data_IF_338862246882
#
_entry.id   IF_338862246882
#
_cell.length_a   1.000
_cell.length_b   1.000
_cell.length_c   1.000
_cell.angle_alpha   90.00
_cell.angle_beta   90.00
_cell.angle_gamma   90.00
#
_symmetry.space_group_name_H-M   'P 1'
#
loop_
_entity.id
_entity.type
_entity.pdbx_description
1 polymer ?
#
# COMPACT_ATOMS: atom_id res chain seq x y z
N UNK A 1 23.01 -3.27 -11.34
CA UNK A 1 22.82 -1.38 -11.64
C UNK A 1 21.22 -1.16 -10.84
N UNK A 2 21.02 -1.64 -9.72
CA UNK A 2 20.10 -2.56 -9.43
C UNK A 2 19.60 -1.61 -7.91
N UNK A 3 20.68 -1.21 -7.19
CA UNK A 3 19.85 -0.39 -5.84
C UNK A 3 20.21 0.80 -5.70
N UNK A 4 19.98 1.57 -6.55
CA UNK A 4 19.90 3.11 -6.83
C UNK A 4 18.41 3.30 -6.92
N UNK A 5 17.45 2.39 -7.02
CA UNK A 5 15.72 2.77 -7.53
C UNK A 5 15.47 3.06 -6.67
N UNK A 6 15.63 2.63 -5.49
CA UNK A 6 14.71 2.54 -4.32
C UNK A 6 14.31 4.21 -3.69
N UNK A 7 15.07 4.40 -3.77
CA UNK A 7 15.87 6.03 -2.94
C UNK A 7 15.20 7.39 -3.44
N UNK A 8 14.76 7.69 -4.29
CA UNK A 8 14.29 8.95 -5.54
C UNK A 8 12.97 8.93 -6.00
N UNK A 9 12.36 8.05 -5.35
CA UNK A 9 10.40 8.08 -5.91
C UNK A 9 10.03 9.32 -5.30
N UNK A 10 10.36 10.04 -4.45
CA UNK A 10 10.14 11.52 -3.51
C UNK A 10 10.79 12.55 -4.18
N UNK A 11 9.92 13.20 -5.13
CA UNK A 11 9.59 14.64 -5.59
C UNK A 11 8.87 14.96 -6.33
N UNK A 12 7.74 16.07 -5.96
CA UNK A 12 7.02 16.91 -6.79
C UNK A 12 6.62 16.54 -7.84
N UNK A 13 5.42 16.69 -8.28
CA UNK A 13 4.86 17.48 -9.38
C UNK A 13 2.93 17.79 -8.80
N UNK A 14 2.94 18.76 -8.40
CA UNK A 14 1.44 19.78 -8.20
C UNK A 14 1.01 20.18 -9.27
N UNK A 15 0.61 19.58 -10.23
CA UNK A 15 -0.07 20.48 -11.72
C UNK A 15 -1.99 20.56 -11.15
N UNK A 16 -1.81 21.98 -11.00
CA UNK A 16 -3.03 22.28 -10.56
C UNK A 16 -3.97 21.77 -11.66
N UNK A 17 -5.24 21.13 -11.75
CA UNK A 17 -6.37 20.72 -12.74
C UNK A 17 -7.56 21.58 -11.72
N UNK A 18 -8.34 22.78 -12.13
CA UNK A 18 -9.64 23.11 -11.72
C UNK A 18 -10.29 22.20 -12.11
N UNK A 19 -10.39 21.91 -10.49
CA UNK A 19 -12.28 20.88 -10.55
C UNK A 19 -13.29 21.40 -11.18
N UNK A 20 -13.86 21.12 -12.28
CA UNK A 20 -15.17 21.36 -12.56
C UNK A 20 -16.57 21.05 -11.48
N UNK A 21 -16.67 21.85 -10.49
CA UNK A 21 -17.75 22.20 -9.65
C UNK A 21 -19.46 22.46 -10.41
N UNK A 22 -20.31 21.66 -9.75
CA UNK A 22 -21.72 21.76 -10.18
C UNK A 22 -22.44 22.72 -9.64
N UNK A 23 -22.99 23.45 -10.05
CA UNK A 23 -23.46 24.72 -9.33
C UNK A 23 -25.05 24.31 -9.12
N UNK A 24 -25.46 24.36 -7.87
CA UNK A 24 -26.74 24.70 -7.46
C UNK A 24 -27.94 25.86 -7.95
N UNK A 25 -28.57 25.55 -8.96
CA UNK A 25 -29.19 26.25 -9.98
C UNK A 25 -30.17 27.53 -9.02
N UNK A 26 -30.61 27.88 -7.67
CA UNK A 26 -30.56 29.07 -6.76
C UNK A 26 -29.73 30.05 -6.78
N UNK A 27 -28.38 30.19 -7.08
CA UNK A 27 -27.41 30.95 -7.31
C UNK A 27 -27.29 31.58 -8.40
N UNK A 28 -27.67 33.21 -8.42
CA UNK A 28 -27.66 34.09 -9.02
C UNK A 28 -26.23 34.71 -9.74
N UNK A 29 -25.96 34.26 -11.19
CA UNK A 29 -24.59 34.86 -11.56
C UNK A 29 -23.55 36.28 -11.63
N UNK A 30 -22.81 36.05 -11.11
CA UNK A 30 -21.93 37.60 -10.73
C UNK A 30 -22.49 38.75 -11.26
N UNK A 31 -23.00 39.93 -10.88
CA UNK A 31 -22.27 41.47 -11.69
C UNK A 31 -20.97 41.63 -12.14
N UNK A 32 -21.04 42.32 -13.51
CA UNK A 32 -20.11 42.78 -13.23
C UNK A 32 -18.87 43.36 -12.11
N UNK A 33 -19.84 43.92 -11.62
CA UNK A 33 -19.19 44.68 -10.15
C UNK A 33 -18.64 43.94 -9.04
N UNK A 34 -19.35 42.40 -8.89
CA UNK A 34 -18.78 41.58 -8.11
C UNK A 34 -17.63 40.77 -8.82
N UNK A 35 -17.98 40.42 -10.14
CA UNK A 35 -16.64 39.59 -10.67
C UNK A 35 -15.15 40.23 -10.46
N UNK A 36 -15.33 41.84 -11.08
CA UNK A 36 -14.00 42.75 -10.72
C UNK A 36 -13.77 42.61 -9.27
N UNK A 37 -14.45 42.62 -8.10
CA UNK A 37 -14.12 42.82 -6.73
C UNK A 37 -13.46 40.94 -6.59
N UNK A 38 -13.90 40.35 -7.13
CA UNK A 38 -13.68 38.66 -7.26
C UNK A 38 -12.26 38.54 -7.53
N UNK A 39 -12.22 38.73 -8.43
CA UNK A 39 -10.57 39.10 -9.31
C UNK A 39 -9.65 39.89 -9.17
N UNK A 40 -10.28 41.32 -8.58
CA UNK A 40 -9.62 42.38 -8.35
C UNK A 40 -8.99 42.03 -6.43
N UNK A 41 -10.21 42.15 -5.70
CA UNK A 41 -9.83 42.36 -4.04
C UNK A 41 -9.14 40.42 -3.90
N UNK A 42 -9.95 39.67 -4.11
CA UNK A 42 -9.78 38.58 -3.37
C UNK A 42 -8.61 37.73 -4.18
N UNK A 43 -8.29 38.01 -5.24
CA UNK A 43 -6.43 37.59 -5.84
C UNK A 43 -5.21 37.71 -4.91
N UNK A 44 -5.83 39.18 -4.57
CA UNK A 44 -4.47 39.42 -3.58
C UNK A 44 -3.73 38.28 -2.30
N UNK A 45 -5.83 37.79 -2.09
CA UNK A 45 -5.14 37.24 -0.48
C UNK A 45 -4.58 35.52 -1.30
N UNK A 46 -5.50 35.27 -2.87
CA UNK A 46 -5.31 33.93 -3.50
C UNK A 46 -3.65 33.93 -3.03
N UNK A 47 -2.96 34.89 -4.06
CA UNK A 47 -1.24 35.33 -4.51
C UNK A 47 -0.60 34.80 -2.84
N UNK A 48 -1.38 35.97 -2.00
CA UNK A 48 -0.39 35.57 -0.53
C UNK A 48 -0.64 33.66 0.13
N UNK A 49 -1.84 33.18 -0.66
CA UNK A 49 -1.71 32.27 0.33
C UNK A 49 -0.51 31.07 -0.12
N UNK A 50 -0.85 31.65 -2.22
CA UNK A 50 -0.13 30.69 -3.08
C UNK A 50 1.80 30.76 -2.33
N UNK A 51 1.90 31.67 -2.11
CA UNK A 51 3.33 32.46 -1.57
C UNK A 51 3.57 31.60 -0.60
N UNK A 52 2.96 32.05 0.68
CA UNK A 52 3.35 30.94 1.88
C UNK A 52 3.52 29.46 1.92
N UNK A 53 2.54 28.98 0.96
CA UNK A 53 3.01 27.69 0.58
C UNK A 53 3.74 27.23 -0.42
N UNK A 54 4.30 27.81 -1.32
CA UNK A 54 4.52 27.76 -2.08
C UNK A 54 6.45 27.67 -1.99
N UNK A 55 6.99 28.96 -0.90
CA UNK A 55 8.16 29.18 -0.58
C UNK A 55 8.21 29.18 0.50
N UNK A 56 7.60 29.14 1.57
CA UNK A 56 7.30 28.93 3.03
C UNK A 56 7.01 27.84 4.06
N UNK A 57 7.57 27.78 5.20
CA UNK A 57 6.88 26.93 6.35
C UNK A 57 5.28 27.16 6.23
N UNK A 58 4.21 25.98 5.41
CA UNK A 58 3.43 25.69 5.90
C UNK A 58 2.47 25.26 7.25
N UNK A 59 3.69 24.84 7.95
CA UNK A 59 3.44 25.06 9.88
C UNK A 59 2.99 26.27 10.22
N UNK A 60 3.06 27.62 9.39
CA UNK A 60 3.05 28.66 10.14
C UNK A 60 1.93 29.06 9.89
N UNK A 61 1.53 30.07 11.45
CA UNK A 61 0.15 31.44 11.42
C UNK A 61 -0.37 32.02 10.85
N UNK A 62 0.58 32.21 10.00
CA UNK A 62 0.31 33.30 8.41
C UNK A 62 -0.30 32.40 7.73
N UNK A 63 -0.33 30.79 7.56
CA UNK A 63 -1.07 30.34 6.23
C UNK A 63 -2.38 29.99 7.11
N UNK A 64 -3.05 30.18 8.30
CA UNK A 64 -4.16 29.72 9.22
C UNK A 64 -4.75 31.60 8.49
N UNK A 65 -3.75 32.10 8.72
CA UNK A 65 -4.48 33.71 8.74
C UNK A 65 -4.62 34.32 7.11
N UNK A 66 -4.02 33.60 6.27
CA UNK A 66 -4.42 33.55 4.83
C UNK A 66 -5.87 32.83 4.38
N UNK A 67 -5.52 31.52 4.74
CA UNK A 67 -6.65 31.46 4.51
C UNK A 67 -8.33 31.56 4.75
N UNK A 68 -8.12 32.14 5.99
CA UNK A 68 -9.48 32.86 6.33
C UNK A 68 -9.11 34.01 5.84
N UNK A 69 -8.78 34.75 5.41
CA UNK A 69 -8.61 35.99 4.44
C UNK A 69 -9.07 35.70 3.02
N UNK A 70 -8.43 34.36 2.45
CA UNK A 70 -9.04 34.15 1.28
C UNK A 70 -10.92 33.43 1.27
N UNK A 71 -11.42 32.92 1.93
CA UNK A 71 -12.06 32.33 2.42
C UNK A 71 -13.65 33.30 2.95
N UNK A 72 -12.75 34.21 3.92
CA UNK A 72 -14.19 35.47 4.12
C UNK A 72 -14.01 36.37 3.03
N UNK A 73 -13.32 36.50 2.16
CA UNK A 73 -13.24 37.53 0.88
C UNK A 73 -14.31 36.99 0.07
N UNK A 74 -13.86 36.13 -0.69
CA UNK A 74 -15.12 34.87 -1.47
C UNK A 74 -16.49 34.89 -0.60
N UNK A 75 -16.49 34.79 0.74
CA UNK A 75 -17.67 34.61 1.39
C UNK A 75 -18.66 35.70 1.62
N UNK A 76 -18.12 36.91 0.93
CA UNK A 76 -18.25 37.99 1.37
C UNK A 76 -19.52 38.95 -0.18
N UNK A 77 -19.24 37.68 -1.46
CA UNK A 77 -19.87 38.36 -2.10
C UNK A 77 -21.07 37.26 -2.71
N UNK A 78 -22.00 37.56 -3.17
CA UNK A 78 -23.00 36.44 -3.28
C UNK A 78 -23.17 36.15 -4.65
N UNK A 79 -22.31 35.63 -5.22
CA UNK A 79 -22.27 35.20 -6.66
C UNK A 79 -22.36 33.55 -6.49
N UNK A 80 -22.68 33.29 -7.94
CA UNK A 80 -22.11 31.50 -8.30
C UNK A 80 -20.37 31.09 -8.48
N UNK A 81 -19.95 32.30 -8.56
CA UNK A 81 -18.39 32.00 -8.90
C UNK A 81 -17.79 31.54 -7.67
N UNK A 82 -18.41 33.37 -7.12
CA UNK A 82 -17.61 33.58 -5.60
C UNK A 82 -17.63 32.50 -4.51
N UNK A 83 -19.13 31.69 -4.97
CA UNK A 83 -19.34 30.35 -3.92
C UNK A 83 -18.48 29.65 -4.07
N UNK A 84 -18.85 29.14 -5.53
CA UNK A 84 -17.59 28.01 -5.96
C UNK A 84 -15.91 27.92 -5.29
N UNK A 85 -15.60 29.63 -5.59
CA UNK A 85 -14.21 29.88 -5.29
C UNK A 85 -13.97 29.75 -3.84
N UNK A 86 -14.56 30.24 -3.51
CA UNK A 86 -14.78 30.35 -1.84
C UNK A 86 -14.85 28.72 -1.17
N UNK A 87 -15.56 27.34 -1.58
CA UNK A 87 -15.33 26.45 -1.42
C UNK A 87 -14.26 25.49 -1.89
N UNK A 88 -13.93 26.32 -3.11
CA UNK A 88 -12.42 25.80 -3.59
C UNK A 88 -11.17 25.57 -2.71
N UNK A 89 -11.22 27.36 -2.49
CA UNK A 89 -9.98 27.56 -1.14
C UNK A 89 -10.40 26.93 0.50
N UNK A 90 -11.73 26.82 0.61
CA UNK A 90 -11.76 25.99 2.00
C UNK A 90 -11.11 24.72 2.08
N UNK A 91 -11.98 23.90 0.88
CA UNK A 91 -11.07 22.20 0.36
C UNK A 91 -9.57 22.54 0.70
N UNK A 92 -8.55 23.67 -0.24
CA UNK A 92 -7.70 23.55 0.21
C UNK A 92 -6.91 23.81 1.44
N UNK A 93 -7.44 24.81 2.06
CA UNK A 93 -6.95 25.28 3.91
C UNK A 93 -7.25 24.36 4.94
N UNK A 94 -8.23 23.10 4.38
CA UNK A 94 -8.32 21.99 5.19
C UNK A 94 -7.49 21.09 4.53
N UNK A 95 -6.68 20.44 3.54
CA UNK A 95 -6.04 19.83 3.20
C UNK A 95 -4.73 20.65 3.41
N UNK A 96 -4.23 21.86 3.85
CA UNK A 96 -3.43 22.53 4.21
C UNK A 96 -3.42 22.35 5.83
N UNK A 97 -4.23 22.29 6.34
CA UNK A 97 -4.78 22.47 8.19
C UNK A 97 -4.61 20.63 8.44
N UNK A 98 -5.27 19.54 7.86
CA UNK A 98 -4.83 18.48 8.06
C UNK A 98 -2.94 18.10 7.67
N UNK A 99 -2.33 18.77 7.15
CA UNK A 99 -1.22 18.34 6.48
C UNK A 99 -0.38 19.15 7.80
N UNK A 100 -0.82 19.91 7.90
CA UNK A 100 0.30 21.01 9.41
C UNK A 100 0.05 20.21 10.34
N UNK A 101 -0.95 19.64 10.80
CA UNK A 101 -1.33 18.60 12.15
C UNK A 101 -1.03 17.28 11.89
N UNK A 102 -0.75 16.79 10.81
CA UNK A 102 -0.21 15.46 10.89
C UNK A 102 -1.20 14.58 10.70
N UNK A 103 -2.51 14.88 10.47
CA UNK A 103 -4.05 14.11 10.41
C UNK A 103 -3.67 13.01 9.81
N UNK A 104 -3.26 12.88 8.58
CA UNK A 104 -2.83 11.72 7.33
C UNK A 104 -2.28 10.95 8.01
N UNK A 105 -1.22 10.99 8.41
CA UNK A 105 0.00 10.32 9.26
C UNK A 105 -0.49 9.32 10.13
N UNK A 106 -1.65 10.16 11.36
CA UNK A 106 -2.68 9.64 12.45
C UNK A 106 -3.24 8.75 12.19
N UNK A 107 -4.59 8.81 10.76
CA UNK A 107 -5.09 8.10 10.20
C UNK A 107 -4.30 7.00 9.53
N UNK A 108 -3.28 7.37 9.12
CA UNK A 108 -2.68 6.00 8.48
C UNK A 108 -2.48 5.10 9.37
N UNK A 109 -2.05 5.86 10.96
CA UNK A 109 -1.87 4.67 12.20
C UNK A 109 -3.15 4.18 12.96
N UNK A 110 -4.31 4.88 12.50
CA UNK A 110 -5.41 4.14 12.79
C UNK A 110 -5.77 3.21 12.36
N UNK A 111 -5.86 3.23 10.68
CA UNK A 111 -6.23 2.33 9.76
C UNK A 111 -4.90 0.81 10.18
N UNK A 112 -4.09 1.40 10.31
CA UNK A 112 -3.22 -0.14 10.55
C UNK A 112 -3.60 -0.92 11.89
N UNK A 113 -4.12 -0.46 12.64
CA UNK A 113 -4.91 -0.86 14.20
C UNK A 113 -6.12 -1.32 14.05
N UNK A 114 -6.76 -0.57 13.13
CA UNK A 114 -7.96 -2.01 12.80
C UNK A 114 -8.02 -2.81 11.80
N UNK A 115 -7.48 -2.49 11.10
CA UNK A 115 -6.88 -3.75 10.30
C UNK A 115 -6.28 -4.82 10.79
N UNK A 116 -5.33 -4.34 11.96
CA UNK A 116 -4.64 -5.83 12.48
C UNK A 116 -5.06 -6.06 13.67
N UNK A 117 -6.73 -5.61 13.72
CA UNK A 117 -7.43 -6.08 14.87
C UNK A 117 -6.59 -5.65 16.34
N UNK A 118 -5.27 -5.20 16.66
CA UNK A 118 -4.99 -4.92 17.81
C UNK A 118 -5.68 -4.28 18.94
N UNK A 119 -6.97 -3.50 18.43
CA UNK A 119 -7.69 -3.03 19.67
C UNK A 119 -8.63 -3.37 19.80
N UNK A 120 -9.56 -4.16 21.01
CA UNK A 120 -10.48 -4.74 20.92
C UNK A 120 -11.42 -3.84 20.34
N UNK A 121 -11.79 -3.14 21.04
CA UNK A 121 -12.76 -1.95 20.69
C UNK A 121 -13.52 -1.69 19.47
N UNK A 122 -12.37 -1.88 18.31
CA UNK A 122 -12.34 -1.22 16.90
C UNK A 122 -12.62 -2.88 16.13
N UNK A 123 -13.29 -3.87 17.12
CA UNK A 123 -14.24 -4.68 15.53
C UNK A 123 -15.28 -4.81 15.74
N UNK A 124 -16.23 -3.42 16.87
CA UNK A 124 -17.85 -3.61 17.07
C UNK A 124 -17.83 -2.36 15.67
N UNK A 125 -16.95 -1.60 14.82
CA UNK A 125 -17.58 -0.70 14.29
C UNK A 125 -17.18 -0.84 13.24
N UNK A 126 -17.80 -0.84 12.08
CA UNK A 126 -17.37 -0.87 10.43
C UNK A 126 -16.50 1.18 9.95
N UNK A 127 -15.06 1.20 10.37
CA UNK A 127 -14.53 2.44 10.03
C UNK A 127 -14.23 2.10 8.86
N UNK A 128 -14.01 0.94 7.90
CA UNK A 128 -13.39 0.54 6.21
C UNK A 128 -14.66 0.76 5.30
N UNK A 129 -16.04 1.02 6.07
CA UNK A 129 -17.19 1.04 5.17
C UNK A 129 -17.33 1.76 4.18
N UNK A 130 -17.86 1.30 3.11
CA UNK A 130 -17.63 1.84 1.80
C UNK A 130 -19.10 2.92 1.49
N UNK A 131 -20.14 2.26 2.34
CA UNK A 131 -21.22 3.49 2.47
C UNK A 131 -21.41 4.43 3.43
N UNK A 132 -21.10 5.89 2.68
CA UNK A 132 -20.78 6.84 3.62
C UNK A 132 -21.89 6.91 4.71
N UNK A 133 -22.90 6.83 5.10
CA UNK A 133 -23.92 6.90 5.92
C UNK A 133 -23.51 5.52 6.95
N UNK A 134 -22.79 4.18 6.73
CA UNK A 134 -22.98 3.32 7.67
C UNK A 134 -21.25 3.47 8.14
N UNK A 135 -20.15 4.05 7.44
CA UNK A 135 -18.82 5.08 8.01
C UNK A 135 -19.62 6.19 8.98
N UNK A 136 -20.03 7.04 8.80
CA UNK A 136 -20.12 8.05 9.61
C UNK A 136 -21.05 7.42 11.03
N UNK A 137 -21.90 6.64 10.88
CA UNK A 137 -22.48 5.54 11.91
C UNK A 137 -21.52 5.38 12.92
N UNK A 138 -20.68 4.52 12.38
CA UNK A 138 -19.50 3.48 12.45
C UNK A 138 -18.32 5.19 13.06
N UNK A 139 -18.24 5.57 12.83
CA UNK A 139 -17.50 6.75 13.49
C UNK A 139 -18.19 7.28 14.68
N UNK A 140 -18.99 8.06 14.49
CA UNK A 140 -19.87 8.73 15.77
C UNK A 140 -19.84 7.61 16.74
N UNK A 141 -20.37 6.36 16.72
CA UNK A 141 -20.94 5.51 17.94
C UNK A 141 -19.60 4.88 18.12
N UNK A 142 -18.11 4.72 17.46
CA UNK A 142 -17.02 4.55 17.46
C UNK A 142 -15.77 5.60 18.26
N UNK A 143 -16.48 7.16 18.62
CA UNK A 143 -15.86 8.02 18.93
C UNK A 143 -14.71 7.49 19.88
N UNK A 144 -15.63 6.87 20.97
CA UNK A 144 -14.77 7.11 21.97
C UNK A 144 -13.64 5.92 21.95
N UNK A 145 -13.81 4.76 21.13
CA UNK A 145 -12.49 3.85 20.86
C UNK A 145 -11.59 4.60 19.53
N UNK A 146 -11.90 5.23 18.56
CA UNK A 146 -11.39 6.10 17.76
C UNK A 146 -10.14 6.89 18.74
N UNK A 147 -10.55 8.20 19.96
CA UNK A 147 -9.69 8.57 20.52
C UNK A 147 -8.94 7.80 21.38
N UNK A 148 -9.40 6.89 21.97
CA UNK A 148 -8.24 5.88 22.38
C UNK A 148 -7.04 5.33 21.93
N UNK A 149 -7.69 5.10 20.22
CA UNK A 149 -6.77 3.99 19.78
C UNK A 149 -5.87 5.38 19.25
N UNK A 150 -6.06 6.61 19.12
CA UNK A 150 -5.05 7.61 18.45
C UNK A 150 -4.19 8.48 19.42
N UNK A 151 -4.43 8.38 20.82
CA UNK A 151 -3.62 8.57 22.18
C UNK A 151 -2.76 7.88 22.19
N UNK A 152 -2.63 6.40 21.68
CA UNK A 152 -1.42 5.41 22.01
C UNK A 152 -0.51 5.61 20.59
N UNK A 153 -0.83 5.89 19.47
CA UNK A 153 0.17 6.04 18.20
C UNK A 153 0.04 6.91 17.49
N UNK A 154 -0.59 7.81 17.73
CA UNK A 154 -0.53 9.62 16.98
C UNK A 154 0.81 10.40 18.10
N UNK A 155 1.03 10.96 17.39
CA UNK A 155 1.48 12.52 18.16
C UNK A 155 0.78 13.64 18.59
N UNK A 156 0.91 14.34 19.83
CA UNK A 156 0.48 15.09 20.68
C UNK A 156 -0.81 15.76 19.94
N UNK A 157 0.23 16.64 18.77
CA UNK A 157 -0.86 17.35 18.07
C UNK A 157 -0.99 17.71 17.25
N UNK A 158 -1.32 16.05 16.49
CA UNK A 158 -2.43 15.75 15.63
C UNK A 158 -3.51 15.71 16.47
N UNK A 159 -3.56 14.38 18.01
CA UNK A 159 -4.35 14.55 19.02
C UNK A 159 -5.27 15.45 19.17
N UNK A 160 -4.53 16.65 20.07
CA UNK A 160 -5.08 17.68 20.29
C UNK A 160 -5.66 18.60 19.50
N UNK A 161 -5.36 17.88 17.65
CA UNK A 161 -6.23 19.10 16.89
C UNK A 161 -7.62 18.30 16.67
N UNK A 162 -7.43 16.65 16.68
CA UNK A 162 -8.24 15.92 15.88
C UNK A 162 -9.13 16.18 17.36
N UNK A 163 -9.54 16.08 18.63
CA UNK A 163 -10.31 16.65 19.45
C UNK A 163 -11.19 17.52 19.50
N UNK A 164 -10.49 18.99 18.97
CA UNK A 164 -11.50 19.84 18.49
C UNK A 164 -12.13 19.84 17.58
N UNK A 165 -11.57 18.94 16.22
CA UNK A 165 -11.54 19.16 14.87
C UNK A 165 -12.81 18.08 14.74
N UNK A 166 -13.18 17.10 15.41
CA UNK A 166 -13.84 15.36 15.02
C UNK A 166 -15.00 15.92 14.14
N UNK A 167 -15.27 16.88 14.25
CA UNK A 167 -16.65 16.37 13.43
C UNK A 167 -16.08 17.41 11.92
N UNK A 168 -14.94 17.69 11.70
CA UNK A 168 -14.26 18.21 10.57
C UNK A 168 -13.77 16.79 9.77
N UNK A 169 -12.98 15.90 10.48
CA UNK A 169 -12.89 14.79 10.24
C UNK A 169 -13.98 14.19 9.67
N UNK A 170 -15.11 13.81 10.41
CA UNK A 170 -16.06 12.88 10.06
C UNK A 170 -16.52 13.32 8.54
N UNK A 171 -16.52 15.19 8.31
CA UNK A 171 -17.07 15.73 7.66
C UNK A 171 -15.72 15.21 6.00
N UNK A 172 -14.73 15.28 5.86
CA UNK A 172 -13.98 14.93 5.25
C UNK A 172 -13.96 13.26 5.04
N UNK A 173 -14.22 12.68 5.86
CA UNK A 173 -14.00 10.94 5.77
C UNK A 173 -16.17 10.64 4.81
N UNK A 174 -16.79 11.65 5.02
CA UNK A 174 -18.18 10.91 4.65
C UNK A 174 -18.22 11.98 3.83
N UNK A 175 -18.20 12.77 3.92
CA UNK A 175 -18.84 13.75 2.67
C UNK A 175 -18.12 13.70 1.04
N UNK A 176 -17.93 13.00 0.40
CA UNK A 176 -17.69 13.34 -1.45
C UNK A 176 -17.23 14.42 -1.59
N UNK A 177 -15.99 15.34 -1.85
CA UNK A 177 -15.68 16.38 -2.38
C UNK A 177 -16.60 16.73 -3.52
N UNK A 178 -17.03 17.78 -3.97
CA UNK A 178 -17.61 18.17 -5.30
C UNK A 178 -16.45 18.29 -6.67
N UNK A 179 -16.35 17.33 -7.14
CA UNK A 179 -15.76 17.01 -8.65
C UNK A 179 -14.69 16.20 -8.45
N UNK A 180 -14.57 15.61 -10.18
CA UNK A 180 -13.93 14.37 -10.38
C UNK A 180 -12.55 14.63 -10.53
N UNK A 181 -12.29 15.11 -9.86
CA UNK A 181 -10.10 15.36 -9.34
C UNK A 181 -9.23 14.33 -8.69
N UNK A 182 -10.19 13.83 -8.00
CA UNK A 182 -9.32 12.32 -7.04
C UNK A 182 -8.22 12.87 -6.53
N UNK A 183 -8.70 14.47 -5.81
CA UNK A 183 -7.20 14.79 -5.25
C UNK A 183 -7.40 15.06 -3.36
N UNK A 184 -9.07 15.24 -3.44
CA UNK A 184 -9.35 15.53 -2.36
C UNK A 184 -9.03 15.24 -1.22
N UNK A 185 -9.10 16.00 -0.03
CA UNK A 185 -9.05 15.15 1.32
C UNK A 185 -9.43 14.23 1.88
N UNK A 186 -11.17 14.09 0.78
CA UNK A 186 -11.80 12.49 1.44
C UNK A 186 -11.02 12.04 0.44
N UNK A 187 -10.66 12.17 -0.85
CA UNK A 187 -10.19 10.77 -1.41
C UNK A 187 -8.56 10.46 -0.90
N UNK A 188 -8.05 11.61 -0.18
CA UNK A 188 -7.02 10.98 0.10
C UNK A 188 -6.88 9.67 1.66
N UNK A 189 -7.78 10.97 2.07
CA UNK A 189 -7.72 9.70 3.96
C UNK A 189 -8.41 8.78 3.34
N UNK A 190 -9.59 8.49 2.33
CA UNK A 190 -10.45 7.31 2.34
C UNK A 190 -9.48 6.23 1.44
N UNK A 191 -8.82 6.68 0.59
CA UNK A 191 -7.66 5.38 -0.01
C UNK A 191 -6.36 4.83 0.72
N UNK A 192 -6.09 6.16 2.17
CA UNK A 192 -5.35 5.59 2.61
C UNK A 192 -4.90 4.23 3.58
N UNK A 193 -7.05 4.08 3.61
CA UNK A 193 -7.38 2.63 4.31
C UNK A 193 -6.78 1.35 3.71
N UNK A 194 -6.43 1.51 2.39
CA UNK A 194 -5.33 0.71 1.61
C UNK A 194 -4.13 0.45 2.03
N UNK A 195 -3.40 1.54 2.95
CA UNK A 195 -1.92 1.17 3.66
C UNK A 195 -1.43 0.06 4.33
N UNK A 196 -2.31 -0.77 5.07
CA UNK A 196 -1.79 -1.55 5.77
C UNK A 196 -1.87 -2.58 5.02
N UNK A 197 -2.81 -3.05 3.91
CA UNK A 197 -2.60 -4.53 2.88
C UNK A 197 -1.40 -3.96 2.16
N UNK A 198 -1.28 -2.42 1.59
CA UNK A 198 0.17 -2.67 0.61
C UNK A 198 1.67 -2.36 1.69
N UNK A 199 0.99 -2.71 2.79
CA UNK A 199 2.63 -2.14 3.67
C UNK A 199 2.68 -4.05 4.12
N UNK A 200 1.72 -4.90 4.08
CA UNK A 200 1.51 -6.24 4.33
C UNK A 200 1.88 -7.01 2.76
N UNK A 201 1.90 -6.54 1.89
CA UNK A 201 2.41 -6.78 0.73
C UNK A 201 3.82 -6.29 0.38
N UNK A 202 4.36 -5.28 0.88
CA UNK A 202 5.74 -4.85 1.03
C UNK A 202 6.29 -5.56 1.70
N UNK A 203 6.12 -5.99 3.07
CA UNK A 203 6.46 -7.04 4.27
C UNK A 203 6.71 -8.32 3.47
N UNK A 204 5.79 -8.95 2.56
CA UNK A 204 6.18 -10.62 2.26
C UNK A 204 6.72 -9.92 0.98
N UNK A 205 6.50 -9.10 -0.06
CA UNK A 205 7.45 -9.38 -1.01
C UNK A 205 9.15 -9.18 -0.90
N UNK A 206 9.35 -8.33 0.20
CA UNK A 206 10.40 -8.23 0.86
C UNK A 206 11.32 -10.10 1.51
N UNK A 207 10.61 -10.55 2.30
CA UNK A 207 10.35 -11.86 2.85
C UNK A 207 10.47 -12.99 1.44
N UNK A 208 9.72 -12.49 0.68
CA UNK A 208 10.03 -13.57 -0.71
C UNK A 208 11.26 -13.21 -1.76
N UNK A 209 11.68 -11.87 -1.74
CA UNK A 209 12.96 -11.44 -2.65
C UNK A 209 14.18 -12.19 -1.42
N UNK A 210 14.09 -12.42 -0.31
CA UNK A 210 15.32 -12.71 0.35
C UNK A 210 15.33 -14.39 0.15
N UNK A 211 14.42 -15.31 0.47
CA UNK A 211 13.61 -16.25 0.32
C UNK A 211 14.38 -16.47 -1.08
N UNK A 212 13.86 -16.50 -2.53
CA UNK A 212 14.26 -16.48 -3.55
C UNK A 212 15.90 -16.12 -3.76
N UNK A 213 16.53 -15.18 -3.24
CA UNK A 213 18.26 -15.20 -3.51
C UNK A 213 18.43 -16.08 -2.38
N UNK A 214 18.10 -16.90 -1.56
CA UNK A 214 18.71 -17.83 -0.90
C UNK A 214 18.05 -19.24 -1.51
N UNK A 215 17.24 -19.31 -2.97
CA UNK A 215 16.80 -20.52 -3.46
C UNK A 215 16.11 -21.10 -2.53
N UNK A 216 14.92 -20.69 -1.54
CA UNK A 216 13.94 -21.14 -1.01
C UNK A 216 12.55 -20.59 -1.45
N UNK A 217 11.76 -20.84 -1.48
CA UNK A 217 10.46 -21.37 -2.02
C UNK A 217 9.32 -20.28 -1.33
N UNK A 218 8.50 -19.69 -1.74
CA UNK A 218 7.47 -18.93 -1.25
C UNK A 218 7.01 -19.00 0.42
N UNK A 219 7.63 -17.87 0.86
CA UNK A 219 7.40 -18.35 2.32
C UNK A 219 6.74 -17.35 2.64
N UNK A 220 5.76 -15.93 1.88
CA UNK A 220 4.79 -15.26 2.24
C UNK A 220 3.85 -15.46 1.29
N UNK A 221 2.75 -14.83 1.75
CA UNK A 221 1.68 -15.37 1.00
C UNK A 221 1.28 -13.72 -0.27
N UNK A 222 2.34 -13.39 -0.67
CA UNK A 222 2.96 -12.18 -1.41
C UNK A 222 1.51 -12.21 -2.68
N UNK A 223 1.12 -13.71 -3.48
CA UNK A 223 0.29 -13.21 -3.93
C UNK A 223 -1.04 -13.29 -3.74
N UNK A 224 -1.32 -13.45 -2.74
CA UNK A 224 -2.83 -12.66 -1.64
C UNK A 224 -2.90 -11.62 -1.51
N UNK A 225 -2.09 -11.04 -0.57
CA UNK A 225 -1.57 -9.76 -0.27
C UNK A 225 -1.13 -8.76 -1.52
N UNK A 226 -0.92 -9.40 -2.72
CA UNK A 226 -0.96 -8.58 -3.78
C UNK A 226 -2.11 -7.92 -4.63
N UNK A 227 -3.24 -9.19 -4.72
CA UNK A 227 -4.29 -9.19 -5.24
C UNK A 227 -5.73 -8.39 -4.23
N UNK A 228 -5.48 -8.65 -2.78
CA UNK A 228 -6.26 -7.61 -2.09
C UNK A 228 -5.54 -6.21 -1.34
N UNK A 229 -4.25 -6.15 -2.15
CA UNK A 229 -3.90 -4.70 -1.94
C UNK A 229 -4.09 -3.98 -3.63
N UNK A 230 -4.27 -4.84 -4.58
CA UNK A 230 -4.76 -4.14 -6.02
C UNK A 230 -6.45 -4.08 -5.86
N UNK A 231 -7.09 -4.89 -5.23
CA UNK A 231 -8.60 -4.89 -4.83
C UNK A 231 -8.76 -3.51 -4.28
N UNK A 232 -8.28 -3.46 -3.07
CA UNK A 232 -8.31 -1.77 -2.53
C UNK A 232 -8.02 -1.06 -2.95
N UNK A 233 -6.62 -1.12 -3.76
CA UNK A 233 -6.68 0.31 -4.77
C UNK A 233 -7.80 0.66 -6.01
N UNK A 234 -7.89 -0.43 -6.14
CA UNK A 234 -8.97 -0.36 -7.15
C UNK A 234 -10.56 0.29 -7.30
N UNK A 235 -10.78 0.26 -5.91
CA UNK A 235 -12.17 1.30 -4.76
C UNK A 235 -11.76 2.61 -5.31
N UNK A 236 -10.23 3.04 -5.03
CA UNK A 236 -10.54 4.34 -4.91
C UNK A 236 -9.58 5.00 -5.73
N UNK A 237 -10.26 6.64 -6.59
CA UNK A 237 -9.38 6.87 -7.81
C UNK A 237 -8.47 7.56 -7.50
N UNK A 238 -8.24 8.08 -5.90
CA UNK A 238 -6.81 8.45 -5.90
C UNK A 238 -5.65 8.35 -5.98
N UNK A 239 -5.08 6.72 -6.47
CA UNK A 239 -4.29 5.88 -6.99
C UNK A 239 -4.46 6.62 -8.28
N UNK A 240 -2.81 6.93 -8.69
CA UNK A 240 -2.23 6.98 -10.01
C UNK A 240 -2.53 5.34 -11.09
N UNK A 241 -2.82 5.61 -12.40
CA UNK A 241 -2.44 4.82 -13.32
C UNK A 241 -0.82 4.44 -13.45
N UNK A 242 0.02 5.42 -12.57
CA UNK A 242 1.41 4.71 -12.69
C UNK A 242 1.69 3.96 -11.43
N UNK A 243 0.78 4.17 -10.05
CA UNK A 243 1.13 3.83 -9.07
C UNK A 243 0.56 2.46 -9.20
N UNK A 244 -0.75 2.23 -9.78
CA UNK A 244 -1.16 0.88 -10.07
C UNK A 244 -0.77 -0.05 -10.82
N UNK A 245 -0.15 0.62 -12.36
CA UNK A 245 1.26 -0.14 -13.14
C UNK A 245 2.24 -0.90 -11.98
N UNK A 246 2.89 0.15 -11.56
CA UNK A 246 4.20 -0.37 -10.44
C UNK A 246 3.76 -1.22 -9.61
N UNK A 247 2.68 -0.98 -9.05
CA UNK A 247 2.22 -2.39 -8.07
C UNK A 247 2.08 -3.92 -9.06
N UNK A 248 1.42 -3.76 -10.25
CA UNK A 248 1.47 -4.65 -11.11
C UNK A 248 2.41 -5.04 -11.14
N UNK A 249 3.58 -4.62 -11.87
CA UNK A 249 4.83 -4.85 -12.30
C UNK A 249 5.67 -6.15 -10.86
N UNK A 250 5.50 -5.34 -9.76
CA UNK A 250 5.73 -5.91 -8.51
C UNK A 250 5.14 -7.24 -8.27
N UNK A 251 4.12 -6.94 -8.38
CA UNK A 251 3.38 -8.21 -8.07
C UNK A 251 3.68 -9.37 -8.98
N UNK A 252 3.88 -9.11 -10.23
CA UNK A 252 4.33 -9.97 -11.31
C UNK A 252 5.96 -9.94 -11.09
N UNK A 253 6.93 -9.70 -10.85
CA UNK A 253 8.15 -10.19 -10.35
C UNK A 253 8.40 -11.07 -9.24
N UNK A 254 7.57 -10.90 -8.40
CA UNK A 254 7.21 -11.40 -6.95
C UNK A 254 6.73 -12.95 -7.48
N UNK A 255 5.57 -12.85 -8.46
CA UNK A 255 5.31 -14.00 -8.77
C UNK A 255 6.46 -15.19 -9.89
N UNK A 256 7.35 -14.81 -10.27
CA UNK A 256 7.90 -15.39 -11.23
C UNK A 256 8.68 -16.49 -10.63
N UNK A 257 8.68 -17.61 -11.45
CA UNK A 257 9.33 -18.66 -11.29
C UNK A 257 10.86 -18.76 -11.12
N UNK A 258 12.00 -19.63 -10.08
CA UNK A 258 12.96 -19.41 -10.15
C UNK A 258 13.24 -19.92 -11.77
N UNK A 259 14.38 -18.96 -12.01
CA UNK A 259 15.00 -18.95 -13.87
C UNK A 259 16.04 -19.45 -13.71
N UNK A 260 16.96 -20.47 -13.04
CA UNK A 260 17.67 -20.77 -12.94
C UNK A 260 17.86 -22.56 -12.33
N UNK A 261 18.59 -23.68 -12.91
CA UNK A 261 18.41 -24.94 -12.58
C UNK A 261 18.86 -24.96 -10.90
N UNK A 262 19.62 -24.42 -10.58
CA UNK A 262 20.28 -23.93 -9.04
C UNK A 262 19.37 -23.80 -8.26
N UNK A 263 18.70 -22.66 -8.83
CA UNK A 263 17.79 -21.58 -7.83
C UNK A 263 16.60 -22.70 -7.29
N UNK A 264 16.33 -23.72 -8.95
CA UNK A 264 15.10 -23.81 -8.36
C UNK A 264 15.42 -25.30 -8.02
N UNK A 265 16.27 -25.97 -8.13
CA UNK A 265 16.84 -27.16 -7.49
C UNK A 265 16.69 -26.86 -5.83
N UNK A 266 17.50 -25.73 -5.56
CA UNK A 266 17.60 -26.00 -3.55
C UNK A 266 16.53 -25.44 -3.50
N UNK A 267 15.47 -24.52 -4.03
CA UNK A 267 13.88 -24.26 -4.37
C UNK A 267 12.80 -25.48 -3.82
N UNK A 268 13.20 -26.58 -4.32
CA UNK A 268 12.38 -27.45 -4.32
C UNK A 268 12.77 -28.39 -3.04
N UNK A 269 14.64 -28.47 -2.81
CA UNK A 269 14.70 -28.88 -1.61
C UNK A 269 14.68 -28.47 -0.32
N UNK A 270 14.44 -26.99 -0.33
CA UNK A 270 14.30 -26.45 0.96
C UNK A 270 12.47 -26.60 1.26
N UNK A 271 11.69 -26.40 0.07
CA UNK A 271 10.29 -26.45 0.27
C UNK A 271 10.07 -28.04 0.73
N UNK A 272 10.70 -29.13 0.45
CA UNK A 272 10.14 -30.12 0.79
C UNK A 272 10.81 -30.68 2.45
N UNK A 273 12.15 -29.37 2.93
CA UNK A 273 12.27 -29.70 4.18
C UNK A 273 11.71 -28.59 5.10
N UNK A 274 10.92 -27.64 5.07
CA UNK A 274 10.11 -26.69 5.49
C UNK A 274 9.25 -27.91 6.66
N UNK A 275 9.56 -27.28 7.52
CA UNK A 275 8.87 -28.33 8.93
C UNK A 275 7.58 -27.75 9.33
N UNK A 276 6.97 -26.52 8.66
CA UNK A 276 5.85 -26.11 8.90
C UNK A 276 4.23 -26.50 8.15
N UNK A 277 4.90 -26.63 6.67
CA UNK A 277 4.69 -26.65 5.09
C UNK A 277 4.97 -27.34 4.77
N UNK A 278 5.02 -28.34 4.52
CA UNK A 278 6.37 -29.54 3.80
C UNK A 278 6.07 -30.00 2.14
N UNK A 279 6.31 -28.94 1.16
CA UNK A 279 6.39 -29.74 0.25
C UNK A 279 6.00 -31.02 -0.30
N UNK A 280 4.49 -31.52 -0.71
CA UNK A 280 4.08 -32.95 -1.26
C UNK A 280 3.93 -32.96 -2.83
N UNK A 281 5.10 -33.50 -3.80
CA UNK A 281 4.69 -34.01 -5.42
C UNK A 281 4.14 -35.47 -5.32
N UNK A 282 3.42 -35.61 -6.24
CA UNK A 282 2.83 -36.83 -6.64
C UNK A 282 4.53 -38.31 -6.68
N UNK A 283 4.90 -37.60 -7.30
CA UNK A 283 6.17 -38.54 -7.61
C UNK A 283 6.72 -39.15 -6.25
N UNK A 284 6.67 -38.12 -5.32
CA UNK A 284 7.42 -38.47 -3.88
C UNK A 284 6.86 -39.94 -3.43
N UNK A 285 5.74 -40.06 -3.55
CA UNK A 285 4.76 -40.74 -2.51
C UNK A 285 5.85 -42.62 -2.59
N UNK A 286 6.13 -42.57 -3.84
CA UNK A 286 6.76 -44.17 -4.05
C UNK A 286 8.25 -44.21 -3.60
N UNK A 287 8.54 -42.82 -2.60
CA UNK A 287 9.94 -43.31 -1.49
C UNK A 287 9.39 -43.36 -0.24
N UNK A 288 8.30 -43.61 0.16
CA UNK A 288 7.57 -43.67 1.34
C UNK A 288 7.75 -42.59 2.28
N UNK A 289 6.60 -41.35 2.69
CA UNK A 289 7.00 -40.19 3.06
C UNK A 289 6.45 -40.40 4.52
N UNK A 290 7.63 -40.03 5.76
CA UNK A 290 7.44 -40.25 6.94
C UNK A 290 6.93 -38.69 6.92
N UNK A 291 5.81 -38.28 8.09
CA UNK A 291 5.69 -37.34 8.90
C UNK A 291 6.82 -36.47 9.24
N UNK A 292 6.93 -35.30 8.67
CA UNK A 292 8.32 -34.48 9.10
C UNK A 292 8.29 -34.64 10.85
N UNK A 293 9.24 -34.90 11.30
CA UNK A 293 9.84 -34.89 13.04
C UNK A 293 10.95 -33.94 12.93
N UNK A 294 10.56 -32.62 13.68
CA UNK A 294 12.06 -32.01 14.26
C UNK A 294 12.52 -32.30 15.62
N UNK A 295 13.70 -32.84 15.73
CA UNK A 295 14.49 -31.76 14.52
C UNK A 295 15.11 -32.58 13.66
N UNK A 296 15.15 -32.11 12.30
CA UNK A 296 15.44 -33.12 10.71
C UNK A 296 16.88 -33.48 10.93
N UNK A 297 17.33 -34.86 11.29
CA UNK A 297 19.04 -34.66 11.30
C UNK A 297 18.88 -35.53 9.51
N UNK A 298 20.41 -35.41 9.42
CA UNK A 298 20.97 -36.18 8.31
C UNK A 298 20.32 -37.54 7.68
N UNK A 299 20.07 -38.06 8.40
CA UNK A 299 19.50 -39.47 8.07
C UNK A 299 17.95 -39.20 7.48
N UNK A 300 17.75 -38.88 8.40
CA UNK A 300 15.64 -37.99 7.85
C UNK A 300 16.32 -37.29 6.43
N UNK A 301 17.14 -36.34 6.63
CA UNK A 301 16.88 -35.08 5.58
C UNK A 301 16.95 -35.95 4.49
N UNK A 302 18.13 -37.27 4.21
CA UNK A 302 18.65 -37.84 3.21
C UNK A 302 17.21 -38.82 2.40
N UNK A 303 16.25 -39.22 3.98
CA UNK A 303 15.34 -40.12 3.69
C UNK A 303 14.17 -38.93 3.00
N UNK A 304 14.04 -37.75 3.16
CA UNK A 304 12.89 -37.03 2.84
C UNK A 304 13.57 -36.46 1.39
N UNK A 305 14.55 -36.33 0.98
CA UNK A 305 15.24 -35.80 -0.19
C UNK A 305 15.57 -37.41 -1.27
N UNK A 306 15.33 -38.21 -1.53
CA UNK A 306 15.78 -39.45 -1.50
C UNK A 306 14.92 -39.75 -3.21
N UNK A 307 14.00 -38.40 -3.50
CA UNK A 307 13.09 -38.22 -5.11
C UNK A 307 13.68 -37.21 -5.29
N UNK A 308 14.53 -37.02 -5.12
CA UNK A 308 15.72 -36.01 -5.96
C UNK A 308 16.55 -36.51 -6.36
N UNK A 309 17.15 -37.41 -6.10
CA UNK A 309 18.40 -38.57 -6.97
C UNK A 309 17.36 -38.83 -8.76
N UNK A 310 16.45 -39.08 -8.75
CA UNK A 310 15.23 -39.50 -9.54
C UNK A 310 15.32 -38.34 -10.56
N UNK A 311 15.47 -38.71 -11.61
CA UNK A 311 15.82 -37.42 -13.04
C UNK A 311 14.34 -37.37 -13.21
N UNK A 312 13.84 -38.20 -13.64
CA UNK A 312 12.00 -38.10 -14.02
C UNK A 312 11.08 -37.23 -13.24
N UNK A 313 11.38 -37.80 -11.99
CA UNK A 313 10.48 -37.35 -10.96
C UNK A 313 11.39 -35.86 -10.41
N UNK A 314 12.50 -35.19 -10.65
CA UNK A 314 12.93 -34.15 -11.10
C UNK A 314 12.26 -33.19 -11.73
N UNK A 315 12.51 -33.73 -13.38
CA UNK A 315 12.00 -33.25 -14.36
C UNK A 315 10.23 -32.74 -14.22
N UNK A 316 9.78 -33.61 -13.38
CA UNK A 316 8.33 -33.36 -13.54
C UNK A 316 7.84 -32.04 -12.23
N UNK A 317 8.50 -32.34 -11.29
CA UNK A 317 8.46 -31.12 -10.35
C UNK A 317 8.97 -30.13 -10.98
N UNK A 318 10.33 -30.05 -11.74
CA UNK A 318 10.68 -29.15 -11.98
C UNK A 318 9.98 -27.94 -13.27
N UNK A 319 8.79 -28.85 -13.84
CA UNK A 319 8.10 -28.42 -14.97
C UNK A 319 6.69 -27.58 -13.75
N UNK A 320 6.73 -28.12 -12.86
CA UNK A 320 5.50 -27.48 -11.90
C UNK A 320 6.03 -26.19 -11.06
N UNK A 321 6.94 -25.73 -11.02
CA UNK A 321 7.89 -25.02 -9.93
C UNK A 321 8.74 -24.43 -10.52
N UNK A 322 9.29 -24.71 -11.73
CA UNK A 322 10.58 -23.60 -12.08
C UNK A 322 10.09 -22.82 -13.56
N UNK A 323 10.47 -21.86 -13.90
CA UNK A 323 10.45 -21.00 -15.42
C UNK A 323 10.84 -22.42 -16.48
N UNK A 324 10.41 -21.85 -17.49
CA UNK A 324 10.36 -23.00 -18.61
C UNK A 324 12.18 -22.78 -19.18
N UNK A 325 12.56 -21.75 -18.91
CA UNK A 325 14.00 -22.00 -19.00
C UNK A 325 14.71 -22.76 -18.09
N UNK A 326 14.53 -23.29 -16.99
CA UNK A 326 15.01 -23.98 -16.55
C UNK A 326 15.29 -25.65 -17.34
N UNK A 327 13.61 -25.60 -17.61
CA UNK A 327 13.72 -26.79 -18.66
C UNK A 327 14.11 -27.15 -19.74
N UNK A 328 14.66 -25.99 -20.55
CA UNK A 328 15.58 -25.62 -21.43
C UNK A 328 16.79 -26.38 -21.65
N UNK A 329 17.10 -26.40 -20.41
CA UNK A 329 18.85 -26.67 -19.77
C UNK A 329 18.90 -27.83 -18.90
N UNK A 330 17.58 -28.67 -18.92
CA UNK A 330 17.65 -29.50 -17.71
C UNK A 330 18.55 -30.73 -17.57
N UNK A 331 18.34 -31.15 -18.84
CA UNK A 331 19.25 -32.59 -19.12
C UNK A 331 20.92 -31.85 -18.81
N UNK A 332 21.54 -31.16 -19.34
CA UNK A 332 22.64 -30.72 -19.02
C UNK A 332 23.30 -30.43 -17.67
N UNK A 333 22.36 -29.69 -17.23
CA UNK A 333 22.45 -29.44 -15.94
C UNK A 333 22.50 -30.48 -14.95
N UNK A 334 21.66 -31.61 -15.01
CA UNK A 334 21.18 -32.09 -14.63
C UNK A 334 22.50 -33.18 -14.46
N UNK A 335 23.04 -33.47 -15.48
CA UNK A 335 24.70 -34.42 -15.93
C UNK A 335 25.88 -33.91 -15.00
N UNK A 336 25.40 -32.71 -15.09
CA UNK A 336 26.37 -31.79 -14.57
C UNK A 336 26.66 -31.71 -12.73
N UNK A 337 25.37 -31.89 -12.31
CA UNK A 337 25.07 -32.37 -11.08
C UNK A 337 24.97 -33.56 -10.67
N UNK A 338 24.95 -34.72 -11.59
CA UNK A 338 25.42 -36.07 -11.17
C UNK A 338 27.14 -36.42 -10.96
N UNK A 339 27.48 -35.67 -11.76
CA UNK A 339 28.90 -35.46 -12.52
C UNK A 339 29.92 -34.99 -11.19
N UNK A 340 29.06 -34.15 -10.65
CA UNK A 340 29.67 -33.27 -9.39
C UNK A 340 29.42 -34.34 -7.84
N UNK A 341 28.36 -34.84 -8.19
CA UNK A 341 28.22 -35.93 -6.61
C UNK A 341 28.67 -37.26 -6.63
N UNK A 342 29.25 -37.63 -7.87
CA UNK A 342 30.12 -38.65 -7.93
C UNK A 342 31.35 -38.34 -8.14
N UNK A 343 31.92 -37.41 -8.51
CA UNK A 343 33.68 -36.79 -7.89
C UNK A 343 33.71 -36.58 -6.54
N UNK A 344 32.50 -35.89 -5.79
CA UNK A 344 32.75 -35.81 -4.50
C UNK A 344 32.73 -36.95 -3.51
N UNK A 345 31.76 -38.17 -3.88
CA UNK A 345 32.09 -39.55 -3.26
C UNK A 345 33.19 -40.28 -3.75
N UNK A 346 33.66 -40.08 -5.37
CA UNK A 346 35.12 -40.90 -5.14
C UNK A 346 36.15 -40.10 -4.29
N UNK A 347 36.24 -38.83 -4.46
CA UNK A 347 37.35 -38.22 -3.22
C UNK A 347 37.51 -38.59 -1.78
N UNK A 348 36.11 -39.34 -1.31
CA UNK A 348 35.97 -39.70 -0.21
C UNK A 348 36.46 -41.52 -0.28
N UNK A 349 37.07 -42.38 -0.38
CA UNK A 349 37.91 -42.92 -0.59
C UNK A 349 38.78 -43.00 0.23
N UNK A 350 39.25 -44.12 1.59
CA UNK A 350 39.19 -43.62 2.64
C UNK A 350 41.38 -43.89 2.97
N UNK A 351 41.88 -43.37 4.14
CA UNK A 351 42.83 -43.16 4.76
C UNK A 351 42.22 -43.17 6.75
#
# INVERSE_FOLDING_TARGET
MGSIFILFLFQAIVTYADPKVQIDDTVKDCTPKELVVAQGKCSKYVNDLIVLTEEGDTKSRNVTDACKSVTSCFGGIQCAEAEKSKRTYEQKCDKLEFTNNDVASCMSMFYNTVYSKKENCTEDFDYFSRDMRIKRESYTAGKSCFFKTINKTCNATSVAYLEKNYEKLLDVLTIPSDGDACSSLHDELNARQCEPQMREFMINGMIQAISMSFGMKERSNTTKTCSETKECMSQYCYFSKNTTQQLEQLCDELSKKPTTFNMCYMGIRMSTLDTKEPANYECQEKYGRKPMVEPVNKALEKQYLKFMDDKECMRTIMKEECDQSVLDVFDEEWDKLQKEKNSRTSTRSPF
#
